data_IF_243054964294
#
_entry.id   IF_243054964294
#
_cell.length_a   1.000
_cell.length_b   1.000
_cell.length_c   1.000
_cell.angle_alpha   90.00
_cell.angle_beta   90.00
_cell.angle_gamma   90.00
#
_symmetry.space_group_name_H-M   'P 1'
#
loop_
_entity.id
_entity.type
_entity.pdbx_description
1 polymer ?
#
# COMPACT_ATOMS: atom_id res chain seq x y z
N UNK A 1 -11.80 3.82 -4.60
CA UNK A 1 -11.95 5.10 -5.31
C UNK A 1 -10.73 5.75 -5.05
N UNK A 2 -10.66 6.95 -5.32
CA UNK A 2 -9.34 7.77 -5.40
C UNK A 2 -9.61 8.13 -3.57
N UNK A 3 -8.34 7.88 -3.23
CA UNK A 3 -7.75 8.31 -1.99
C UNK A 3 -7.92 9.66 -1.65
N UNK A 4 -8.65 10.29 -0.61
CA UNK A 4 -8.55 12.14 -0.41
C UNK A 4 -7.24 12.57 -0.11
N UNK A 5 -6.81 13.95 -0.62
CA UNK A 5 -5.67 14.53 -0.23
C UNK A 5 -5.37 14.36 1.39
N UNK A 6 -6.38 14.43 2.49
CA UNK A 6 -5.81 14.45 3.90
C UNK A 6 -5.76 12.97 3.85
N UNK A 7 -6.53 12.34 4.02
CA UNK A 7 -6.44 10.72 3.93
C UNK A 7 -4.96 10.23 3.92
N UNK A 8 -4.18 10.80 2.28
CA UNK A 8 -3.06 10.48 1.54
C UNK A 8 -2.03 11.37 2.76
N UNK A 9 -2.21 11.91 3.69
CA UNK A 9 -1.09 12.59 3.57
C UNK A 9 -1.09 12.21 5.71
N UNK A 10 -2.19 11.59 5.96
CA UNK A 10 -2.50 11.13 7.39
C UNK A 10 -1.45 9.94 7.28
N UNK A 11 -1.71 9.14 5.96
CA UNK A 11 -1.31 7.92 5.71
C UNK A 11 0.82 8.17 5.87
N UNK A 12 1.10 9.41 4.41
CA UNK A 12 2.52 9.61 4.97
C UNK A 12 3.01 10.17 6.64
N UNK A 13 1.87 10.70 6.93
CA UNK A 13 2.47 11.37 7.90
C UNK A 13 3.02 10.11 8.77
N UNK A 14 2.10 9.07 9.13
CA UNK A 14 1.98 8.15 9.69
C UNK A 14 3.13 6.88 9.72
N UNK A 15 3.28 6.76 8.55
CA UNK A 15 4.68 6.03 7.71
C UNK A 15 6.09 6.25 7.27
N UNK A 16 6.34 8.24 7.16
CA UNK A 16 7.08 8.61 6.85
C UNK A 16 8.58 8.18 7.96
N UNK A 17 9.96 7.86 7.09
CA UNK A 17 10.95 7.48 7.98
C UNK A 17 11.61 9.28 8.51
N UNK A 18 11.45 10.10 7.70
CA UNK A 18 11.78 11.31 7.96
C UNK A 18 10.78 12.83 7.44
N UNK A 19 11.30 13.75 7.81
CA UNK A 19 9.71 14.96 7.88
C UNK A 19 9.60 15.23 6.27
N UNK A 20 10.58 15.19 5.32
CA UNK A 20 9.95 14.99 3.59
C UNK A 20 10.06 14.08 3.15
N UNK A 21 9.70 12.69 3.88
CA UNK A 21 9.59 11.69 2.87
C UNK A 21 8.36 11.23 2.63
N UNK A 22 8.14 11.78 1.24
CA UNK A 22 6.73 11.25 -0.05
C UNK A 22 7.32 9.84 -0.49
N UNK A 23 8.06 9.05 -0.65
CA UNK A 23 8.53 8.31 -1.33
C UNK A 23 9.23 7.03 -1.39
N UNK A 24 9.55 6.79 -0.19
CA UNK A 24 9.79 5.65 1.05
C UNK A 24 8.99 4.26 0.48
N UNK A 25 9.91 3.28 -0.32
CA UNK A 25 9.02 1.90 0.55
C UNK A 25 8.05 1.52 1.11
N UNK A 26 8.09 2.39 2.62
CA UNK A 26 7.67 2.43 3.82
C UNK A 26 6.27 3.15 3.19
N UNK A 27 6.14 4.66 3.13
CA UNK A 27 5.19 5.29 2.64
C UNK A 27 4.65 4.92 1.48
N UNK A 28 4.88 4.23 -0.05
CA UNK A 28 4.63 3.93 -1.02
C UNK A 28 3.93 2.36 -1.04
N UNK A 29 4.08 1.79 0.31
CA UNK A 29 3.28 0.58 0.62
C UNK A 29 1.86 0.78 1.49
N UNK A 30 2.45 1.43 2.65
CA UNK A 30 1.29 2.22 3.38
C UNK A 30 0.05 2.54 2.52
N UNK A 31 0.70 3.43 1.13
CA UNK A 31 -0.65 3.93 0.67
C UNK A 31 -1.72 3.08 -0.54
N UNK A 32 -0.68 2.22 -1.05
CA UNK A 32 -0.93 1.30 -2.04
C UNK A 32 -1.64 0.35 -1.16
N UNK A 33 -1.83 -0.21 0.40
CA UNK A 33 -2.93 -1.02 1.19
C UNK A 33 -3.90 -0.29 1.03
N UNK A 34 -3.94 0.93 1.56
CA UNK A 34 -5.25 1.40 1.80
C UNK A 34 -6.02 1.86 0.27
N UNK A 35 -5.41 2.04 -0.90
CA UNK A 35 -6.14 2.25 -1.88
C UNK A 35 -6.75 0.58 -2.48
N UNK A 36 -5.98 -0.45 -1.93
CA UNK A 36 -5.71 -2.10 -2.40
C UNK A 36 -6.87 -2.34 -1.45
N UNK A 37 -7.30 -1.85 -0.21
CA UNK A 37 -8.46 -2.16 1.17
C UNK A 37 -9.95 -1.58 0.44
N UNK A 38 -9.77 -0.49 0.23
CA UNK A 38 -10.72 0.62 -0.37
C UNK A 38 -11.42 -0.14 -1.72
N UNK A 39 -10.30 -1.02 -2.67
CA UNK A 39 -10.82 -1.02 -4.13
C UNK A 39 -11.55 -2.40 -3.83
N UNK A 40 -11.10 -3.47 -2.89
CA UNK A 40 -11.70 -4.66 -2.53
C UNK A 40 -12.95 -4.75 -2.51
N UNK A 41 -13.37 -3.41 -1.20
CA UNK A 41 -14.59 -3.28 -0.28
C UNK A 41 -15.69 -3.01 -1.93
N UNK A 42 -14.91 -2.02 -2.85
CA UNK A 42 -15.47 -2.10 -4.09
C UNK A 42 -16.37 -3.13 -5.07
N UNK A 43 -15.40 -3.78 -5.03
CA UNK A 43 -15.15 -4.76 -5.66
C UNK A 43 -16.44 -6.17 -4.90
N UNK A 44 -16.52 -6.21 -3.76
CA UNK A 44 -17.14 -6.86 -3.17
C UNK A 44 -18.87 -7.01 -3.53
N UNK A 45 -19.11 -5.26 -3.66
CA UNK A 45 -20.55 -4.76 -4.65
C UNK A 45 -20.50 -5.22 -5.59
N UNK A 46 -19.16 -4.21 -6.30
CA UNK A 46 -19.38 -4.34 -7.85
C UNK A 46 -18.56 -5.93 -8.48
N UNK A 47 -19.01 -6.96 -8.68
CA UNK A 47 -18.42 -8.23 -8.79
C UNK A 47 -18.26 -8.35 -10.22
N UNK A 48 -19.00 -7.53 -11.21
CA UNK A 48 -18.83 -7.17 -12.73
C UNK A 48 -17.63 -6.21 -13.15
N UNK A 49 -16.82 -5.57 -11.96
CA UNK A 49 -15.42 -4.32 -12.51
C UNK A 49 -14.96 -5.43 -12.77
N UNK A 50 -14.67 -5.50 -14.15
CA UNK A 50 -13.10 -6.43 -14.40
C UNK A 50 -12.28 -5.35 -14.46
N UNK A 51 -12.46 -4.24 -15.56
CA UNK A 51 -11.34 -2.75 -15.55
C UNK A 51 -10.67 -2.69 -14.34
N UNK A 52 -11.87 -2.13 -12.96
CA UNK A 52 -11.12 -1.90 -11.84
C UNK A 52 -10.27 -3.47 -11.18
N UNK A 53 -10.83 -4.40 -11.50
CA UNK A 53 -10.17 -5.72 -10.98
C UNK A 53 -8.80 -5.74 -11.39
N UNK A 54 -8.63 -5.34 -12.34
CA UNK A 54 -7.25 -4.99 -13.63
C UNK A 54 -6.18 -4.52 -12.59
N UNK A 55 -6.77 -3.16 -12.37
CA UNK A 55 -6.23 -2.22 -11.49
C UNK A 55 -5.65 -2.48 -10.09
N UNK A 56 -6.37 -3.52 -9.59
CA UNK A 56 -6.03 -4.00 -8.42
C UNK A 56 -5.24 -5.06 -8.67
N UNK A 57 -5.12 -5.84 -9.20
CA UNK A 57 -4.14 -6.83 -9.33
C UNK A 57 -2.42 -5.79 -9.85
N UNK A 58 -2.57 -4.79 -10.54
CA UNK A 58 -1.51 -4.01 -10.48
C UNK A 58 -0.69 -3.18 -9.56
N UNK A 59 -1.85 -2.82 -8.57
CA UNK A 59 -1.51 -2.27 -7.21
C UNK A 59 -1.04 -3.29 -6.23
N UNK A 60 -1.98 -4.96 -6.22
CA UNK A 60 -0.83 -6.32 -5.30
C UNK A 60 0.34 -6.31 -5.52
N UNK A 61 0.41 -6.43 -7.51
CA UNK A 61 1.70 -6.86 -7.68
C UNK A 61 2.95 -5.70 -7.43
N UNK A 62 2.68 -4.15 -7.62
CA UNK A 62 3.49 -2.89 -7.40
C UNK A 62 4.10 -3.28 -5.72
N UNK A 63 3.05 -3.48 -4.80
CA UNK A 63 3.24 -3.67 -3.45
C UNK A 63 4.22 -4.73 -3.00
N UNK A 64 3.97 -5.90 -3.76
CA UNK A 64 4.56 -6.83 -3.76
C UNK A 64 6.08 -6.87 -4.10
N UNK A 65 6.54 -6.52 -5.37
CA UNK A 65 7.59 -5.69 -5.84
C UNK A 65 8.51 -5.13 -4.35
N UNK A 66 7.63 -4.11 -4.37
CA UNK A 66 8.50 -2.93 -2.46
C UNK A 66 8.56 -3.58 -1.89
N UNK A 67 8.25 -4.63 -1.32
CA UNK A 67 8.04 -5.33 0.17
C UNK A 67 9.41 -6.43 -0.17
N UNK A 68 9.46 -6.86 -1.34
CA UNK A 68 10.76 -7.74 -2.08
C UNK A 68 11.86 -6.80 -1.84
N UNK A 69 11.69 -5.53 -2.70
CA UNK A 69 12.89 -4.75 -2.33
C UNK A 69 13.05 -4.48 -1.47
N UNK A 70 12.40 -4.21 -0.73
CA UNK A 70 12.72 -3.91 1.05
C UNK A 70 13.10 -5.02 2.04
N UNK A 71 12.68 -6.06 1.92
CA UNK A 71 13.13 -7.24 2.24
C UNK A 71 14.37 -7.60 1.95
N UNK A 72 14.90 -7.60 0.53
CA UNK A 72 16.33 -8.09 0.35
C UNK A 72 17.49 -6.81 0.86
N UNK A 73 17.17 -5.32 1.20
CA UNK A 73 17.76 -4.21 1.17
C UNK A 73 17.97 -4.18 2.58
N UNK A 74 16.79 -4.42 3.63
CA UNK A 74 16.78 -4.30 5.02
C UNK A 74 15.39 -5.15 5.42
N UNK A 75 15.75 -6.56 6.39
CA UNK A 75 14.92 -7.06 6.63
C UNK A 75 14.32 -6.88 8.24
N UNK A 76 15.10 -5.99 9.00
CA UNK A 76 14.36 -5.44 9.71
C UNK A 76 13.04 -4.37 9.67
N UNK A 77 13.30 -3.26 8.78
CA UNK A 77 12.59 -2.47 8.11
C UNK A 77 11.28 -3.30 7.36
N UNK A 78 11.79 -4.40 6.80
CA UNK A 78 10.55 -5.39 6.57
C UNK A 78 9.66 -5.99 7.14
N UNK A 79 10.32 -6.62 8.50
CA UNK A 79 9.35 -7.23 9.43
C UNK A 79 8.51 -5.89 10.06
N UNK A 80 9.28 -4.98 10.38
CA UNK A 80 8.43 -4.03 11.23
C UNK A 80 6.99 -2.95 10.67
N UNK A 81 7.51 -2.92 9.02
CA UNK A 81 6.23 -2.44 7.90
C UNK A 81 5.38 -3.38 7.72
N UNK A 82 5.55 -5.11 7.79
CA UNK A 82 5.00 -6.03 7.92
C UNK A 82 3.87 -6.10 9.38
N UNK A 83 4.23 -6.11 10.24
CA UNK A 83 3.94 -5.96 11.42
C UNK A 83 3.03 -4.69 11.63
N UNK A 84 3.56 -3.58 11.30
CA UNK A 84 2.67 -2.45 11.45
C UNK A 84 1.54 -2.40 10.77
N UNK A 85 1.30 -2.77 8.69
CA UNK A 85 0.53 -2.79 8.56
C UNK A 85 -0.46 -4.35 8.42
N UNK A 86 -0.48 -5.56 9.27
CA UNK A 86 -1.16 -6.16 9.61
C UNK A 86 -0.82 -6.93 7.80
N UNK A 87 -0.18 -6.88 7.87
CA UNK A 87 -0.15 -7.82 6.44
C UNK A 87 0.84 -9.37 6.46
N UNK A 88 -0.33 -10.48 5.74
CA UNK A 88 0.39 -11.59 5.91
C UNK A 88 0.89 -12.09 4.89
N UNK A 89 2.05 -12.57 5.14
CA UNK A 89 2.64 -13.49 4.34
C UNK A 89 1.83 -14.64 3.72
#
# INVERSE_FOLDING_TARGET
MALTKERKNEIIAAYRTHETDTGSPEVQVAVLTEEINSLNEHLRTHKKDHHSRRGLLKMVGRRRNLLTYLRNSDVTRYRELIQKLGLRR
#
